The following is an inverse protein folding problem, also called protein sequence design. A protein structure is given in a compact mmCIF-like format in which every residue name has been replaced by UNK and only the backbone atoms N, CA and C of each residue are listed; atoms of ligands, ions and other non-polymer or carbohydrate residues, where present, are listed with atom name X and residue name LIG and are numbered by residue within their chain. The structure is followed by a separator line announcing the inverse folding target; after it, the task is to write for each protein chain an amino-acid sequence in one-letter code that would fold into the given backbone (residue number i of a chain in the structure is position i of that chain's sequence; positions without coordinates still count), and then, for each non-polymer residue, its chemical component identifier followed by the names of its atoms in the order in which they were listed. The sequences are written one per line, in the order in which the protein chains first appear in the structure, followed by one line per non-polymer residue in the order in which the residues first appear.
data_IF_081972962731
#
_entry.id   IF_081972962731
#
_cell.length_a   1.000
_cell.length_b   1.000
_cell.length_c   1.000
_cell.angle_alpha   90.00
_cell.angle_beta   90.00
_cell.angle_gamma   90.00
#
_symmetry.space_group_name_H-M   'P 1'
#
loop_
_entity.id
_entity.type
_entity.pdbx_description
1 polymer ?
#
# COMPACT_ATOMS: atom_id res chain seq x y z
N UNK A 1 -1.93 12.60 -15.90
CA UNK A 1 -0.69 11.75 -15.89
C UNK A 1 0.37 12.60 -15.40
N UNK A 2 0.78 12.79 -16.73
CA UNK A 2 2.59 13.50 -17.17
C UNK A 2 2.84 14.35 -15.50
N UNK A 3 1.89 15.26 -14.84
CA UNK A 3 1.98 16.83 -14.22
C UNK A 3 2.04 15.70 -13.06
N UNK A 4 1.56 14.73 -12.83
CA UNK A 4 1.52 13.64 -11.46
C UNK A 4 2.94 13.26 -10.92
N UNK A 5 3.14 12.65 -12.24
CA UNK A 5 4.64 11.95 -12.27
C UNK A 5 5.45 13.14 -12.09
N UNK A 6 5.55 14.32 -12.71
CA UNK A 6 6.41 15.60 -12.44
C UNK A 6 6.49 15.99 -11.25
N UNK A 7 5.27 15.76 -10.48
CA UNK A 7 4.92 16.10 -9.32
C UNK A 7 5.63 15.19 -8.07
N UNK A 8 6.01 13.77 -8.37
CA UNK A 8 6.45 12.90 -7.55
C UNK A 8 8.04 12.87 -7.76
N UNK A 9 8.29 13.06 -9.27
CA UNK A 9 9.91 13.21 -9.39
C UNK A 9 10.37 14.23 -8.67
N UNK A 10 9.57 15.76 -8.76
CA UNK A 10 10.17 16.82 -7.87
C UNK A 10 10.10 16.68 -6.27
N UNK A 11 9.28 15.68 -5.86
CA UNK A 11 8.84 15.61 -4.57
C UNK A 11 9.96 14.64 -3.70
N UNK A 12 11.02 14.24 -4.30
CA UNK A 12 12.00 13.48 -4.05
C UNK A 12 12.70 14.20 -3.06
N UNK A 13 13.40 13.94 -1.87
CA UNK A 13 14.22 14.25 -1.26
C UNK A 13 15.89 14.34 -1.31
N UNK A 14 16.34 15.11 -1.17
CA UNK A 14 17.89 15.33 -1.50
C UNK A 14 18.46 13.86 -0.93
N UNK A 15 18.44 12.89 -0.38
CA UNK A 15 18.45 11.36 -0.51
C UNK A 15 18.59 10.63 -1.23
N UNK A 16 17.69 11.24 -2.38
CA UNK A 16 16.70 10.09 -3.34
C UNK A 16 15.28 9.49 -3.03
N UNK A 17 15.14 9.57 -2.09
CA UNK A 17 14.11 8.97 -1.49
C UNK A 17 12.72 9.62 -1.24
N UNK A 18 11.75 9.47 -1.35
CA UNK A 18 10.17 10.26 -0.82
C UNK A 18 9.92 9.88 0.62
N UNK A 19 9.23 10.68 1.41
CA UNK A 19 8.97 10.93 2.73
C UNK A 19 7.35 11.31 2.59
N UNK A 20 6.48 10.60 3.75
CA UNK A 20 5.59 10.97 3.64
C UNK A 20 5.40 10.53 5.18
N UNK A 21 3.74 11.20 6.02
CA UNK A 21 3.65 10.83 7.37
C UNK A 21 4.66 11.20 8.42
N UNK A 22 4.93 12.19 8.55
CA UNK A 22 6.08 12.87 9.34
C UNK A 22 5.81 12.79 10.63
N UNK A 23 4.32 12.40 11.61
CA UNK A 23 4.09 12.48 12.74
C UNK A 23 4.99 11.02 13.47
N UNK A 24 5.18 10.36 12.94
CA UNK A 24 5.80 9.05 13.93
C UNK A 24 7.17 8.82 12.79
N UNK A 25 8.23 8.73 14.31
CA UNK A 25 9.27 8.23 14.46
C UNK A 25 9.93 8.83 13.07
N UNK A 26 9.92 9.75 13.04
CA UNK A 26 11.28 10.35 12.04
C UNK A 26 10.54 10.67 10.43
N UNK A 27 9.12 10.00 10.79
CA UNK A 27 8.28 10.04 8.97
C UNK A 27 8.92 8.61 8.66
N UNK A 28 7.85 8.23 7.42
CA UNK A 28 8.02 7.41 6.37
C UNK A 28 8.64 7.85 5.27
N UNK A 29 9.60 6.87 5.08
CA UNK A 29 10.68 7.35 3.48
C UNK A 29 10.99 5.91 3.23
N UNK A 30 11.06 4.96 3.42
CA UNK A 30 11.27 3.83 2.99
C UNK A 30 10.14 3.30 2.48
N UNK A 31 8.83 3.38 3.13
CA UNK A 31 7.32 2.50 3.17
C UNK A 31 6.81 3.63 1.32
N UNK A 32 6.53 4.66 1.84
CA UNK A 32 6.41 5.91 1.13
C UNK A 32 7.16 5.66 -0.48
N UNK A 33 8.28 5.57 -0.64
CA UNK A 33 9.43 5.50 -1.62
C UNK A 33 9.08 4.08 -2.31
N UNK A 34 8.69 3.08 -1.58
CA UNK A 34 8.20 1.52 -2.20
C UNK A 34 7.02 2.04 -3.18
N UNK A 35 5.65 2.37 -2.47
CA UNK A 35 4.75 2.92 -2.91
C UNK A 35 4.89 3.84 -4.39
N UNK A 36 5.52 5.10 -3.95
CA UNK A 36 5.59 5.93 -5.42
C UNK A 36 6.40 5.60 -6.27
N UNK A 37 7.08 4.66 -5.93
CA UNK A 37 8.37 3.77 -7.11
C UNK A 37 6.93 2.92 -7.75
N UNK A 38 6.45 2.18 -7.37
CA UNK A 38 5.31 1.12 -7.88
C UNK A 38 4.58 2.04 -8.86
N UNK A 39 4.19 3.52 -8.18
CA UNK A 39 2.91 4.05 -8.65
C UNK A 39 3.93 4.95 -10.39
N UNK A 40 5.25 5.11 -10.37
CA UNK A 40 5.74 5.37 -11.25
C UNK A 40 6.20 4.13 -12.52
N UNK A 41 6.38 3.38 -11.42
CA UNK A 41 6.74 2.18 -12.41
C UNK A 41 5.52 1.50 -13.34
N UNK A 42 4.58 1.75 -12.91
CA UNK A 42 3.07 0.82 -13.60
C UNK A 42 2.73 1.93 -14.45
N UNK A 43 2.97 3.27 -14.13
CA UNK A 43 2.30 4.50 -15.15
C UNK A 43 3.63 4.32 -16.72
N UNK A 44 4.70 4.03 -16.41
CA UNK A 44 5.62 4.04 -17.21
C UNK A 44 5.95 5.36 -17.77
N UNK A 45 7.26 5.14 -18.97
CA UNK A 45 7.75 6.15 -19.26
C UNK A 45 9.12 6.57 -18.93
N UNK A 46 10.22 6.50 -19.83
CA UNK A 46 11.44 6.72 -19.20
C UNK A 46 12.15 7.40 -18.57
N UNK A 47 11.48 8.54 -17.85
CA UNK A 47 11.65 9.55 -16.79
C UNK A 47 11.01 8.83 -15.35
N UNK A 48 9.68 8.17 -15.71
CA UNK A 48 9.48 7.42 -14.64
C UNK A 48 9.69 6.34 -14.27
N UNK A 49 10.18 5.45 -14.83
CA UNK A 49 10.93 4.67 -14.53
C UNK A 49 12.50 4.37 -14.08
N UNK A 50 13.44 5.88 -14.57
CA UNK A 50 14.12 5.83 -14.23
C UNK A 50 14.21 6.62 -12.89
N UNK A 51 13.28 7.21 -12.82
CA UNK A 51 12.96 8.02 -11.08
C UNK A 51 12.87 7.08 -10.26
N UNK A 52 12.03 6.29 -10.15
CA UNK A 52 11.94 4.65 -9.43
C UNK A 52 12.87 4.16 -9.50
N UNK A 53 13.45 3.58 -10.72
CA UNK A 53 15.11 2.61 -10.04
C UNK A 53 16.00 3.10 -9.71
N UNK A 54 16.39 4.52 -9.63
CA UNK A 54 17.51 5.43 -8.58
C UNK A 54 17.01 5.21 -7.41
N UNK A 55 15.37 5.55 -7.18
CA UNK A 55 15.31 5.88 -5.38
C UNK A 55 15.11 3.98 -4.98
N UNK A 56 14.88 3.15 -6.09
CA UNK A 56 15.10 1.42 -5.33
C UNK A 56 16.59 1.27 -5.52
N UNK A 57 17.48 1.66 -6.17
CA UNK A 57 18.67 1.22 -5.33
C UNK A 57 19.65 1.94 -4.55
N UNK A 58 18.87 2.95 -3.91
CA UNK A 58 18.90 3.10 -2.24
C UNK A 58 18.58 2.40 -1.63
N UNK A 59 17.34 2.01 -1.65
CA UNK A 59 16.52 1.21 -0.54
C UNK A 59 17.43 -0.27 -0.73
N UNK A 60 17.57 -0.48 -2.19
CA UNK A 60 18.29 -2.04 -1.84
C UNK A 60 19.64 -1.93 -1.10
N UNK A 61 20.24 -0.60 -0.78
CA UNK A 61 21.26 -0.62 -0.14
C UNK A 61 20.98 -0.39 1.97
N UNK A 62 19.69 -0.42 1.58
CA UNK A 62 19.08 -0.03 2.99
C UNK A 62 18.28 -1.59 3.62
N UNK A 63 18.34 -2.59 3.00
CA UNK A 63 17.50 -3.90 3.14
C UNK A 63 18.37 -4.48 5.03
N UNK A 64 17.53 -4.80 5.66
CA UNK A 64 18.06 -4.93 6.98
C UNK A 64 18.87 -6.18 6.93
N UNK A 65 19.24 -6.69 8.12
CA UNK A 65 19.25 -8.28 8.55
C UNK A 65 18.29 -8.90 8.81
N UNK A 66 18.22 -10.11 7.90
CA UNK A 66 17.34 -11.01 8.03
C UNK A 66 16.10 -10.96 6.87
N UNK A 67 16.83 -9.81 6.04
CA UNK A 67 15.54 -9.75 4.97
C UNK A 67 14.63 -8.51 5.08
N UNK A 68 14.05 -7.72 4.06
CA UNK A 68 13.02 -6.88 4.00
C UNK A 68 13.32 -5.23 5.04
N UNK A 69 12.41 -4.37 5.14
CA UNK A 69 12.82 -2.90 5.47
C UNK A 69 11.82 -2.74 6.24
N UNK A 70 11.86 -1.65 7.34
CA UNK A 70 11.20 -0.92 8.03
C UNK A 70 10.97 0.22 7.18
N UNK A 71 9.47 0.96 8.32
CA UNK A 71 8.85 1.82 7.33
C UNK A 71 10.32 3.68 6.79
N UNK A 72 10.70 3.46 7.79
CA UNK A 72 12.58 4.31 7.40
C UNK A 72 13.89 3.35 8.08
N UNK A 73 14.81 4.08 8.51
CA UNK A 73 16.08 3.09 8.95
C UNK A 73 15.92 3.20 10.28
N UNK A 74 15.34 3.48 10.92
CA UNK A 74 15.23 3.02 12.33
C UNK A 74 14.22 2.75 12.72
N UNK A 75 13.34 2.47 12.28
CA UNK A 75 12.14 1.39 12.46
C UNK A 75 12.46 -0.46 12.59
N UNK A 76 11.89 -0.77 13.24
CA UNK A 76 12.09 -2.69 13.07
C UNK A 76 11.09 -2.65 11.58
N UNK A 77 11.86 -3.82 11.53
CA UNK A 77 11.30 -4.52 9.65
C UNK A 77 9.77 -4.53 9.65
N UNK A 78 9.30 -4.63 8.82
CA UNK A 78 7.35 -5.16 8.53
C UNK A 78 7.65 -5.18 7.11
N UNK A 79 6.05 -5.82 7.45
CA UNK A 79 5.86 -6.75 6.24
C UNK A 79 4.98 -6.13 5.25
N UNK A 80 4.61 -4.99 4.96
CA UNK A 80 3.85 -3.69 4.35
C UNK A 80 4.63 -2.94 3.78
N UNK A 81 5.68 -2.55 4.67
CA UNK A 81 6.96 -1.92 3.84
C UNK A 81 7.82 -2.75 2.60
N UNK A 82 8.51 -4.18 3.47
CA UNK A 82 9.12 -5.07 2.65
C UNK A 82 7.73 -5.07 1.84
N UNK A 83 6.92 -5.54 1.17
CA UNK A 83 5.72 -5.54 0.04
C UNK A 83 5.70 -5.07 -0.60
N UNK A 84 5.50 -3.47 -0.11
CA UNK A 84 5.16 -2.59 -1.34
C UNK A 84 6.94 -2.01 -1.77
N UNK A 85 8.04 -2.33 -1.23
CA UNK A 85 9.24 -2.02 -1.97
C UNK A 85 9.36 -3.67 -2.88
N UNK A 86 9.18 -4.81 -2.63
CA UNK A 86 9.15 -5.66 -3.39
C UNK A 86 8.22 -5.64 -4.96
N UNK A 87 7.32 -5.29 -4.38
CA UNK A 87 6.17 -4.90 -6.06
C UNK A 87 6.94 -3.98 -6.44
N UNK A 88 7.60 -3.11 -5.96
CA UNK A 88 8.33 -1.81 -7.05
C UNK A 88 9.58 -2.62 -7.49
N UNK A 89 10.29 -3.29 -7.25
CA UNK A 89 11.51 -4.04 -7.93
C UNK A 89 10.91 -4.61 -8.95
N UNK A 90 9.60 -5.51 -8.85
CA UNK A 90 9.67 -6.49 -9.73
C UNK A 90 8.51 -5.56 -10.76
N UNK A 91 8.20 -4.61 -10.53
CA UNK A 91 7.75 -3.99 -11.89
C UNK A 91 8.79 -3.00 -12.06
N UNK A 92 10.19 -2.96 -11.83
CA UNK A 92 11.04 -2.07 -12.20
C UNK A 92 12.47 -2.51 -12.97
N UNK A 93 12.38 -4.05 -12.47
CA UNK A 93 13.66 -5.11 -12.85
C UNK A 93 13.36 -5.83 -13.57
N UNK A 94 11.86 -6.28 -14.07
CA UNK A 94 11.67 -7.46 -14.95
C UNK A 94 12.77 -7.43 -15.93
N UNK A 95 13.22 -8.80 -16.22
CA UNK A 95 13.25 -9.96 -15.22
C UNK A 95 14.05 -10.46 -14.62
N UNK A 96 14.60 -9.72 -13.89
CA UNK A 96 15.79 -10.07 -12.97
C UNK A 96 15.31 -10.37 -11.77
N UNK A 97 15.65 -11.32 -10.97
CA UNK A 97 15.13 -11.56 -9.71
C UNK A 97 16.60 -11.49 -8.56
N UNK A 98 16.60 -9.91 -8.05
CA UNK A 98 17.91 -9.83 -7.31
C UNK A 98 17.36 -10.66 -6.23
N UNK A 99 18.99 -10.80 -5.22
CA UNK A 99 19.05 -11.70 -3.98
C UNK A 99 17.89 -11.06 -3.01
N UNK A 100 17.83 -9.62 -2.62
CA UNK A 100 16.91 -8.83 -2.23
C UNK A 100 15.58 -9.79 -2.21
N UNK A 101 15.03 -9.63 -3.30
CA UNK A 101 13.57 -9.76 -3.22
C UNK A 101 13.38 -11.68 -2.81
N UNK A 102 14.68 -12.35 -2.93
CA UNK A 102 14.45 -13.89 -2.28
C UNK A 102 14.05 -13.58 -0.92
N UNK A 103 15.50 -13.18 -0.16
CA UNK A 103 15.46 -12.72 0.99
C UNK A 103 14.41 -12.19 1.70
N UNK A 104 13.60 -11.12 1.36
CA UNK A 104 12.67 -10.47 1.73
C UNK A 104 11.52 -11.23 1.54
N UNK A 105 11.34 -12.50 0.48
CA UNK A 105 10.15 -13.40 0.32
C UNK A 105 10.16 -14.46 1.73
N UNK A 106 11.10 -14.79 2.17
CA UNK A 106 11.49 -15.52 3.29
C UNK A 106 11.28 -14.71 4.24
N UNK A 107 11.58 -13.49 4.41
CA UNK A 107 11.34 -12.82 5.48
C UNK A 107 9.55 -12.24 6.04
N UNK A 108 9.22 -12.65 4.81
CA UNK A 108 7.70 -12.36 4.55
C UNK A 108 7.01 -14.24 4.99
N UNK A 109 7.43 -14.93 4.44
CA UNK A 109 6.95 -16.41 5.12
C UNK A 109 7.37 -16.68 6.47
N UNK A 110 8.19 -15.68 7.10
CA UNK A 110 8.30 -16.00 8.45
C UNK A 110 7.03 -15.21 9.25
N UNK A 111 6.32 -14.49 9.03
CA UNK A 111 5.47 -13.42 9.43
C UNK A 111 3.71 -13.82 9.33
N UNK A 112 3.81 -15.64 8.54
CA UNK A 112 2.21 -16.28 8.60
C UNK A 112 2.14 -16.71 9.51
N UNK A 113 0.59 -17.17 10.21
CA UNK A 113 0.65 -17.74 11.56
C UNK A 113 -0.49 -18.62 10.67
N UNK A 114 -1.07 -19.15 11.48
CA UNK A 114 -2.14 -20.71 11.64
C UNK A 114 -3.00 -20.19 10.81
N UNK A 115 -3.61 -18.31 11.20
CA UNK A 115 -4.75 -18.34 10.70
C UNK A 115 -4.96 -17.02 9.94
N UNK A 116 -3.08 -16.65 9.93
CA UNK A 116 -3.70 -14.72 9.44
C UNK A 116 -1.43 -14.69 8.63
N UNK A 117 -1.73 -12.92 9.08
CA UNK A 117 -0.57 -12.91 9.11
C UNK A 117 -0.04 -11.36 9.20
N UNK A 118 0.81 -11.25 10.01
CA UNK A 118 1.41 -10.35 10.91
C UNK A 118 1.60 -8.84 10.32
N UNK A 119 1.62 -8.08 10.82
CA UNK A 119 2.84 -6.58 10.37
C UNK A 119 4.14 -7.04 10.97
N UNK A 120 4.31 -7.31 12.41
CA UNK A 120 5.53 -7.53 12.90
C UNK A 120 5.24 -8.65 13.69
N UNK A 121 6.34 -9.58 13.49
CA UNK A 121 6.62 -11.41 13.87
C UNK A 121 7.19 -11.14 15.06
N UNK A 122 7.00 -12.04 15.65
CA UNK A 122 6.75 -12.30 17.35
C UNK A 122 8.76 -11.95 18.03
N UNK A 123 9.58 -11.75 17.26
CA UNK A 123 11.17 -11.57 17.60
C UNK A 123 11.55 -10.31 17.65
N UNK A 124 10.34 -9.66 17.12
CA UNK A 124 10.52 -7.86 16.60
C UNK A 124 10.46 -7.25 17.42
N UNK A 125 11.57 -5.89 18.29
CA UNK A 125 11.31 -5.47 19.33
C UNK A 125 11.17 -4.05 18.69
N UNK A 126 9.99 -3.63 19.08
CA UNK A 126 8.77 -2.88 18.68
C UNK A 126 8.71 -1.79 19.66
N UNK A 127 9.43 -0.22 19.70
CA UNK A 127 9.40 0.47 20.86
C UNK A 127 8.17 1.72 20.37
N UNK A 128 7.09 1.86 21.23
CA UNK A 128 6.04 2.38 21.22
C UNK A 128 5.92 4.23 21.61
N UNK A 129 6.80 3.90 22.92
CA UNK A 129 7.58 5.32 23.84
C UNK A 129 9.15 4.01 24.65
N UNK A 130 9.48 5.37 25.30
CA UNK A 130 10.62 4.97 25.94
C UNK A 130 10.50 3.74 26.59
N UNK A 131 9.67 3.27 27.26
CA UNK A 131 9.76 2.12 28.10
C UNK A 131 8.36 0.91 27.71
N UNK A 132 7.70 1.28 26.75
CA UNK A 132 6.40 0.51 26.02
C UNK A 132 7.32 -0.36 24.81
N UNK A 133 7.43 -1.63 25.35
CA UNK A 133 7.37 -2.65 24.17
C UNK A 133 5.97 -3.00 23.45
N UNK A 134 5.84 -3.27 22.48
CA UNK A 134 4.27 -3.90 21.87
C UNK A 134 4.45 -5.13 21.99
N UNK A 135 3.30 -5.68 22.73
CA UNK A 135 3.37 -7.03 22.61
C UNK A 135 1.77 -7.59 22.09
N UNK A 136 0.80 -6.72 22.05
CA UNK A 136 -0.20 -7.26 21.98
C UNK A 136 -0.64 -5.98 20.52
N UNK A 137 -1.84 -6.74 19.49
CA UNK A 137 -2.62 -5.26 18.60
C UNK A 137 -1.68 -5.13 17.45
N UNK A 138 -0.40 -4.80 17.64
CA UNK A 138 0.41 -4.25 16.50
C UNK A 138 0.77 -6.22 16.04
N UNK A 139 0.83 -7.31 16.39
CA UNK A 139 1.11 -8.23 16.43
C UNK A 139 0.47 -9.48 15.77
N UNK A 140 -1.39 -8.78 16.20
CA UNK A 140 -2.26 -9.35 15.21
C UNK A 140 -1.80 -9.42 13.70
N UNK A 141 -3.09 -10.36 13.47
CA UNK A 141 -3.43 -10.48 11.92
C UNK A 141 -4.39 -8.91 11.29
N UNK A 142 -3.34 -8.96 10.14
CA UNK A 142 -3.73 -7.45 9.91
C UNK A 142 -4.39 -7.84 8.03
N UNK A 143 -5.76 -7.56 8.06
CA UNK A 143 -6.37 -8.27 6.55
C UNK A 143 -5.64 -6.94 5.59
N UNK A 144 -5.17 -6.02 6.10
CA UNK A 144 -4.89 -4.77 4.95
C UNK A 144 -3.45 -5.14 4.37
N UNK A 145 -2.29 -5.61 5.49
CA UNK A 145 -1.10 -5.92 5.40
C UNK A 145 -1.09 -7.14 4.64
N UNK A 146 -2.02 -8.21 5.19
CA UNK A 146 -2.13 -9.72 4.47
C UNK A 146 -2.41 -9.06 2.66
N UNK A 147 -3.37 -8.45 2.18
CA UNK A 147 -3.99 -8.04 1.10
C UNK A 147 -2.87 -7.19 0.00
N UNK A 148 -1.68 -6.66 0.89
CA UNK A 148 -0.56 -5.88 -0.05
C UNK A 148 0.48 -6.85 0.08
N UNK A 149 0.85 -7.86 0.36
CA UNK A 149 1.63 -8.85 0.77
C UNK A 149 1.14 -10.46 -0.58
N UNK A 150 -0.59 -10.63 -0.49
CA UNK A 150 -1.42 -11.64 -1.66
C UNK A 150 -0.26 -12.06 -2.98
N UNK A 151 -0.05 -11.09 -3.52
CA UNK A 151 0.85 -11.38 -5.25
C UNK A 151 2.04 -11.88 -4.69
N UNK A 152 2.37 -11.42 -3.53
CA UNK A 152 3.82 -11.93 -3.36
C UNK A 152 4.27 -12.90 -2.93
N UNK A 153 2.84 -13.65 -2.09
CA UNK A 153 2.70 -15.19 -1.57
C UNK A 153 1.36 -15.64 -1.75
N UNK A 154 0.94 -16.01 -2.67
CA UNK A 154 0.06 -16.09 -3.07
C UNK A 154 -0.73 -17.35 -2.80
N UNK A 155 0.04 -18.63 -2.34
CA UNK A 155 -0.34 -19.79 -2.24
C UNK A 155 -1.05 -19.57 -1.04
N UNK A 156 -0.41 -19.12 0.17
CA UNK A 156 -0.48 -18.97 1.38
C UNK A 156 -1.27 -17.87 1.34
N UNK A 157 -1.70 -16.83 0.91
CA UNK A 157 -2.38 -15.62 1.17
C UNK A 157 -4.06 -15.23 0.81
N UNK A 158 -3.77 -15.78 -0.32
CA UNK A 158 -5.22 -15.86 -1.25
C UNK A 158 -6.16 -16.79 -0.30
N UNK A 159 -5.89 -18.04 0.14
CA UNK A 159 -7.63 -18.07 0.99
C UNK A 159 -7.52 -17.68 1.90
N UNK A 160 -6.66 -17.19 2.55
CA UNK A 160 -6.78 -16.39 4.21
C UNK A 160 -7.61 -14.83 3.48
N UNK A 161 -7.58 -14.48 2.94
CA UNK A 161 -8.29 -13.36 2.06
C UNK A 161 -9.75 -13.58 2.16
N UNK A 162 -9.80 -14.44 1.31
CA UNK A 162 -11.36 -15.07 0.86
C UNK A 162 -12.25 -14.95 2.62
N UNK A 163 -11.28 -15.86 3.30
CA UNK A 163 -12.07 -16.15 5.01
C UNK A 163 -11.84 -14.78 5.56
N UNK A 164 -11.40 -14.09 5.43
CA UNK A 164 -11.19 -12.59 5.90
C UNK A 164 -12.12 -11.78 5.23
N UNK A 165 -12.89 -12.11 4.21
CA UNK A 165 -13.88 -10.85 3.75
C UNK A 165 -15.16 -10.58 4.73
N UNK A 166 -15.34 -9.04 5.13
CA UNK A 166 -16.17 -9.39 5.66
C UNK A 166 -17.87 -9.19 4.86
N UNK A 167 -18.54 -9.55 5.46
CA UNK A 167 -20.59 -9.52 5.28
C UNK A 167 -20.91 -8.67 4.01
N UNK A 168 -20.63 -7.58 4.04
CA UNK A 168 -20.54 -6.09 3.23
C UNK A 168 -19.62 -6.31 1.91
N UNK A 169 -18.77 -7.47 1.92
CA UNK A 169 -17.54 -7.42 0.79
C UNK A 169 -16.57 -6.80 0.96
N UNK A 170 -15.79 -6.05 2.14
CA UNK A 170 -14.61 -5.34 2.16
C UNK A 170 -14.21 -6.01 3.25
N UNK A 171 -12.62 -5.56 3.52
CA UNK A 171 -11.42 -5.98 4.14
C UNK A 171 -11.30 -4.97 5.53
N UNK A 172 -11.40 -5.20 6.50
CA UNK A 172 -11.09 -4.29 7.95
C UNK A 172 -9.91 -3.63 7.92
N UNK A 173 -9.61 -2.17 8.02
CA UNK A 173 -8.48 -1.45 7.75
C UNK A 173 -7.96 -2.01 9.77
N UNK A 174 -6.73 -1.92 9.67
CA UNK A 174 -6.12 -1.62 10.78
C UNK A 174 -5.40 -0.34 11.13
N UNK A 175 -4.59 -0.02 9.96
CA UNK A 175 -3.55 1.22 9.74
C UNK A 175 -4.42 2.28 9.39
N UNK A 176 -5.56 2.07 9.00
CA UNK A 176 -6.09 3.10 8.19
C UNK A 176 -7.87 3.31 8.75
N UNK A 177 -7.89 4.27 8.30
CA UNK A 177 -9.41 4.85 8.82
C UNK A 177 -10.45 4.36 8.15
N UNK A 178 -10.05 3.98 6.84
CA UNK A 178 -11.59 3.22 5.85
C UNK A 178 -11.59 2.25 5.24
N UNK A 179 -12.09 1.24 4.71
CA UNK A 179 -11.58 0.27 4.08
C UNK A 179 -11.49 0.15 2.58
N UNK A 180 -11.62 1.69 2.05
CA UNK A 180 -11.35 1.60 0.72
C UNK A 180 -10.16 0.83 0.28
N UNK A 181 -8.57 1.10 0.81
CA UNK A 181 -7.39 1.42 0.41
C UNK A 181 -7.30 -0.74 0.50
N UNK A 182 -7.79 -1.21 1.94
CA UNK A 182 -7.38 -2.31 1.58
C UNK A 182 -8.17 -3.36 0.70
N UNK A 183 -9.60 -2.75 0.81
CA UNK A 183 -10.36 -3.69 -0.62
C UNK A 183 -9.98 -3.46 -1.30
N UNK A 184 -9.33 -2.59 -1.93
CA UNK A 184 -8.77 -2.34 -3.62
C UNK A 184 -7.68 -3.28 -3.33
N UNK A 185 -6.47 -3.25 -2.45
CA UNK A 185 -5.38 -4.51 -2.59
C UNK A 185 -5.76 -6.01 -2.43
N UNK A 186 -6.98 -6.34 -1.65
CA UNK A 186 -7.54 -7.41 -2.03
C UNK A 186 -8.13 -7.51 -3.08
N UNK A 187 -9.26 -6.96 -3.81
CA UNK A 187 -9.32 -7.36 -4.84
C UNK A 187 -8.74 -7.64 -5.87
N UNK A 188 -7.56 -6.80 -6.00
CA UNK A 188 -6.69 -7.03 -7.29
C UNK A 188 -5.79 -8.15 -7.17
N UNK A 189 -5.36 -8.58 -5.66
CA UNK A 189 -4.55 -9.80 -5.64
C UNK A 189 -5.78 -10.83 -5.82
N UNK A 190 -6.87 -10.74 -5.20
CA UNK A 190 -8.11 -11.76 -5.53
C UNK A 190 -8.03 -12.18 -7.13
N UNK A 191 -8.61 -10.86 -7.62
CA UNK A 191 -8.87 -10.78 -9.15
C UNK A 191 -7.26 -11.52 -10.31
N UNK A 192 -6.39 -11.29 -10.13
CA UNK A 192 -5.03 -11.74 -10.29
C UNK A 192 -5.28 -13.69 -10.16
N UNK A 193 -5.96 -13.75 -9.04
CA UNK A 193 -5.68 -15.46 -8.93
C UNK A 193 -7.61 -16.00 -9.59
N UNK A 194 -8.04 -15.60 -10.54
CA UNK A 194 -9.59 -15.81 -10.65
C UNK A 194 -10.21 -16.23 -10.05
N UNK A 195 -10.18 -15.46 -8.60
CA UNK A 195 -11.23 -15.10 -7.52
C UNK A 195 -12.57 -14.72 -7.74
N UNK A 196 -13.45 -14.67 -9.01
CA UNK A 196 -14.77 -13.94 -9.29
C UNK A 196 -15.46 -13.16 -7.95
N UNK A 197 -15.68 -14.90 -6.84
CA UNK A 197 -16.78 -14.53 -6.27
C UNK A 197 -16.36 -13.45 -5.21
N UNK A 198 -15.52 -13.65 -4.33
CA UNK A 198 -14.66 -12.55 -3.53
C UNK A 198 -14.80 -11.23 -4.34
N UNK A 199 -14.31 -11.12 -5.43
CA UNK A 199 -14.26 -9.44 -6.09
C UNK A 199 -15.72 -9.07 -6.86
N UNK A 200 -16.32 -9.90 -6.83
CA UNK A 200 -18.20 -9.46 -7.25
C UNK A 200 -18.64 -8.95 -5.95
N UNK A 201 -18.25 -9.40 -4.96
CA UNK A 201 -18.83 -9.00 -3.29
C UNK A 201 -18.02 -7.80 -3.14
N UNK A 202 -16.79 -7.76 -3.55
CA UNK A 202 -15.73 -6.18 -3.83
C UNK A 202 -16.26 -5.09 -4.06
N UNK A 203 -16.55 -5.77 -5.63
CA UNK A 203 -17.19 -4.15 -6.26
C UNK A 203 -19.13 -3.80 -5.90
N UNK A 204 -19.91 -4.56 -5.41
CA UNK A 204 -20.95 -4.97 -4.52
C UNK A 204 -20.66 -3.43 -4.05
N UNK A 205 -20.08 -3.84 -2.61
CA UNK A 205 -19.52 -3.00 -1.72
C UNK A 205 -19.12 -1.20 -2.27
N UNK A 206 -18.22 -1.41 -3.19
CA UNK A 206 -17.42 -0.17 -4.32
C UNK A 206 -18.76 0.45 -4.53
N UNK A 207 -19.53 0.11 -5.78
CA UNK A 207 -20.96 0.37 -5.71
C UNK A 207 -21.69 0.97 -4.90
N UNK A 208 -22.01 0.71 -3.82
CA UNK A 208 -22.54 1.34 -2.18
C UNK A 208 -22.00 2.59 -2.26
N UNK A 209 -20.67 3.16 -2.49
CA UNK A 209 -19.94 4.03 -2.05
C UNK A 209 -20.07 5.48 -2.82
N UNK A 210 -19.89 6.44 -2.14
CA UNK A 210 -20.32 7.80 -2.71
C UNK A 210 -18.36 8.37 -3.20
N UNK A 211 -17.99 8.19 -4.31
CA UNK A 211 -16.87 8.66 -4.30
C UNK A 211 -16.72 10.24 -4.18
N UNK A 212 -17.54 11.10 -4.43
CA UNK A 212 -17.41 12.23 -4.61
C UNK A 212 -17.25 12.63 -3.15
N UNK A 213 -17.93 12.06 -2.14
CA UNK A 213 -17.84 12.72 -0.65
C UNK A 213 -16.66 12.13 -0.08
N UNK A 214 -15.99 11.18 -0.61
CA UNK A 214 -14.32 10.70 -0.15
C UNK A 214 -12.84 11.75 -0.34
N UNK A 215 -12.34 10.98 0.03
CA UNK A 215 -11.08 11.96 -0.18
C UNK A 215 -10.15 11.29 -1.64
N UNK A 216 -9.17 12.01 -2.12
CA UNK A 216 -9.07 11.53 -3.82
C UNK A 216 -8.53 9.95 -3.22
N UNK A 217 -7.77 9.49 -2.66
CA UNK A 217 -6.76 8.47 -1.90
C UNK A 217 -8.08 7.46 -2.25
N UNK A 218 -9.08 7.66 -1.24
CA UNK A 218 -10.32 6.05 -1.03
C UNK A 218 -11.08 6.30 -2.06
N UNK A 219 -11.41 7.57 -2.93
CA UNK A 219 -12.26 7.77 -4.52
C UNK A 219 -11.26 6.65 -5.41
N UNK A 220 -10.01 6.70 -5.56
CA UNK A 220 -8.74 6.09 -5.96
C UNK A 220 -8.67 4.49 -5.68
N UNK A 221 -8.72 4.38 -4.66
CA UNK A 221 -8.74 2.89 -4.00
C UNK A 221 -9.97 2.41 -4.99
N UNK A 222 -11.10 3.63 -4.61
CA UNK A 222 -12.63 2.30 -4.91
C UNK A 222 -13.07 2.15 -7.08
N UNK A 223 -12.44 2.81 -7.53
CA UNK A 223 -12.13 2.82 -8.79
C UNK A 223 -11.23 1.85 -9.02
N UNK A 224 -10.40 1.20 -8.11
CA UNK A 224 -9.47 0.49 -8.33
C UNK A 224 -10.26 -1.23 -8.28
N UNK A 225 -10.56 -1.32 -7.07
CA UNK A 225 -12.16 -2.30 -6.70
C UNK A 225 -12.72 -2.39 -8.14
N UNK A 226 -13.24 -1.32 -8.58
CA UNK A 226 -14.15 -1.60 -10.07
C UNK A 226 -13.74 -2.17 -11.08
N UNK A 227 -12.52 -1.75 -11.10
CA UNK A 227 -11.27 -1.90 -12.24
C UNK A 227 -11.01 -3.54 -11.79
N UNK A 228 -10.64 -4.20 -11.10
CA UNK A 228 -10.41 -5.50 -10.77
C UNK A 228 -11.62 -6.39 -11.15
N UNK A 229 -12.81 -6.45 -10.97
CA UNK A 229 -14.16 -6.56 -11.12
C UNK A 229 -14.88 -6.12 -12.52
N UNK A 230 -13.70 -5.44 -13.23
CA UNK A 230 -14.31 -5.28 -14.77
C UNK A 230 -15.30 -4.28 -14.87
N UNK A 231 -15.61 -3.44 -13.95
CA UNK A 231 -16.15 -2.53 -13.76
C UNK A 231 -15.55 -1.25 -14.39
N UNK A 232 -15.56 -1.11 -15.38
CA UNK A 232 -14.26 -0.10 -16.20
C UNK A 232 -15.19 1.00 -16.60
N UNK A 233 -16.59 1.48 -16.73
CA UNK A 233 -17.37 2.59 -16.99
C UNK A 233 -17.69 3.20 -15.49
N UNK A 234 -17.94 2.87 -14.45
CA UNK A 234 -18.12 3.19 -13.22
C UNK A 234 -16.58 3.86 -13.06
N UNK A 235 -15.68 3.29 -13.08
CA UNK A 235 -14.78 3.35 -12.58
C UNK A 235 -13.67 4.76 -13.22
N UNK A 236 -13.89 5.11 -14.56
CA UNK A 236 -14.02 5.99 -15.39
C UNK A 236 -14.52 7.35 -15.20
N UNK A 237 -15.59 7.16 -14.49
CA UNK A 237 -16.78 8.52 -14.15
C UNK A 237 -15.70 8.86 -12.92
N UNK A 238 -15.19 7.78 -11.88
CA UNK A 238 -14.43 8.04 -10.66
C UNK A 238 -12.96 8.63 -11.31
N UNK A 239 -12.30 8.27 -12.06
CA UNK A 239 -10.90 8.66 -12.62
C UNK A 239 -11.39 10.17 -13.41
N UNK A 240 -11.98 10.39 -14.00
CA UNK A 240 -12.68 11.77 -14.79
C UNK A 240 -12.87 13.14 -13.59
N UNK A 241 -13.55 12.53 -12.50
CA UNK A 241 -13.23 13.06 -11.51
C UNK A 241 -12.48 13.45 -10.48
N UNK A 242 -11.92 12.65 -10.42
CA UNK A 242 -10.25 12.68 -9.69
C UNK A 242 -8.94 14.06 -10.86
N UNK A 243 -9.18 13.57 -12.29
CA UNK A 243 -8.35 14.70 -12.76
C UNK A 243 -9.28 16.32 -12.42
N UNK A 244 -10.27 16.07 -12.38
CA UNK A 244 -11.04 17.42 -12.03
C UNK A 244 -10.38 18.29 -10.78
N UNK A 245 -10.67 17.04 -9.77
CA UNK A 245 -9.50 17.55 -8.65
C UNK A 245 -8.05 17.69 -8.03
N UNK A 246 -7.57 17.53 -9.07
CA UNK A 246 -6.14 16.96 -9.57
C UNK A 246 -5.43 18.37 -9.22
N UNK A 247 -4.52 19.02 -8.31
CA UNK A 247 -4.23 20.39 -8.35
C UNK A 247 -3.09 21.09 -8.87
N UNK A 248 -2.52 22.28 -9.22
CA UNK A 248 -1.90 22.74 -10.69
C UNK A 248 -0.38 22.62 -10.18
N UNK A 249 0.19 21.90 -8.99
CA UNK A 249 1.49 21.01 -9.32
C UNK A 249 1.38 20.37 -9.30
N UNK A 250 0.28 19.15 -9.93
CA UNK A 250 0.19 18.07 -10.32
C UNK A 250 -0.46 17.42 -9.10
N UNK A 251 0.07 16.94 -8.08
CA UNK A 251 -0.84 16.50 -6.83
C UNK A 251 -2.15 16.49 -6.59
N UNK A 252 -2.83 15.45 -5.87
CA UNK A 252 -3.95 15.60 -5.02
C UNK A 252 -4.04 16.34 -3.62
N UNK A 253 -5.08 16.82 -3.44
CA UNK A 253 -5.20 17.02 -1.53
C UNK A 253 -4.96 15.90 -0.82
N UNK A 254 -4.33 16.08 1.02
CA UNK A 254 -4.27 14.86 1.65
C UNK A 254 -5.53 14.30 1.78
N UNK A 255 -5.29 12.80 1.70
CA UNK A 255 -6.41 12.19 2.31
C UNK A 255 -6.21 10.32 2.32
N UNK A 256 -4.64 10.08 2.29
CA UNK A 256 -4.42 8.88 3.01
C UNK A 256 -4.48 9.10 4.39
N UNK A 257 -5.31 8.62 5.05
CA UNK A 257 -5.75 8.70 6.35
C UNK A 257 -5.55 7.31 6.89
N UNK A 258 -4.07 7.67 7.30
CA UNK A 258 -3.33 6.12 7.97
C UNK A 258 -3.85 6.98 9.49
N UNK A 259 -3.89 5.89 10.26
CA UNK A 259 -4.25 5.89 12.21
C UNK A 259 -2.72 4.94 12.40
N UNK A 260 -2.24 5.61 13.88
CA UNK A 260 -1.22 4.96 14.86
C UNK A 260 -1.86 4.85 15.65
N UNK A 261 -2.32 3.60 15.94
CA UNK A 261 -3.29 2.51 16.97
C UNK A 261 -2.69 2.68 18.24
N UNK A 262 -3.10 2.49 19.15
CA UNK A 262 -2.28 2.00 19.90
C UNK A 262 -1.92 0.86 20.43
N UNK A 263 -0.53 0.08 20.72
CA UNK A 263 -0.39 -1.27 20.90
C UNK A 263 -1.02 -2.35 20.91
N UNK A 264 -1.89 -1.93 22.21
CA UNK A 264 -2.79 -3.09 22.76
C UNK A 264 -4.03 -3.14 21.84
N UNK A 265 -4.38 -2.44 20.68
CA UNK A 265 -5.66 -2.40 20.31
C UNK A 265 -5.71 -3.48 19.22
N UNK A 266 -6.39 -4.57 19.09
CA UNK A 266 -6.66 -5.14 17.91
C UNK A 266 -7.50 -5.29 16.86
N UNK A 267 -8.46 -4.57 17.42
CA UNK A 267 -9.87 -4.18 16.36
C UNK A 267 -10.39 -2.66 16.83
N UNK A 268 -11.59 -2.10 16.34
CA UNK A 268 -12.04 -0.81 16.41
C UNK A 268 -11.60 0.12 17.23
N UNK A 269 -10.38 0.67 16.79
CA UNK A 269 -9.72 1.18 17.28
C UNK A 269 -10.39 2.85 17.92
N UNK A 270 -10.39 2.84 19.36
CA UNK A 270 -11.21 3.93 20.10
C UNK A 270 -9.90 5.21 20.55
N UNK A 271 -8.69 4.67 20.23
CA UNK A 271 -7.61 5.43 20.60
C UNK A 271 -6.17 5.83 19.71
N UNK A 272 -6.05 6.36 18.90
CA UNK A 272 -5.04 6.74 17.84
C UNK A 272 -4.55 7.94 17.56
N UNK A 273 -3.20 8.16 16.61
CA UNK A 273 -3.16 9.19 16.43
C UNK A 273 -3.30 9.31 15.06
N UNK A 274 -3.81 10.37 14.60
CA UNK A 274 -3.56 10.68 12.83
C UNK A 274 -2.60 11.21 12.45
N UNK A 275 -2.13 10.41 11.16
CA UNK A 275 -0.82 10.61 10.63
C UNK A 275 -1.12 10.27 9.03
N UNK A 276 -1.30 12.06 8.72
CA UNK A 276 -1.49 12.04 7.32
C UNK A 276 -0.48 12.54 6.69
N UNK A 277 -1.07 12.40 5.28
CA UNK A 277 0.18 11.82 4.16
C UNK A 277 0.43 13.18 3.76
N UNK A 278 1.14 14.72 4.71
CA UNK A 278 1.15 15.64 4.91
C UNK A 278 2.33 16.49 3.61
N UNK A 279 3.03 15.15 2.80
CA UNK A 279 3.26 15.79 1.78
C UNK A 279 2.83 15.46 0.35
N UNK A 280 1.61 15.06 0.58
CA UNK A 280 0.53 14.60 -0.97
C UNK A 280 1.57 13.29 -1.48
N UNK A 281 2.00 12.73 -1.24
CA UNK A 281 3.25 12.05 -1.91
C UNK A 281 2.31 10.68 -1.72
N UNK A 282 2.16 10.18 -0.84
CA UNK A 282 1.44 8.73 -0.83
C UNK A 282 -0.14 8.87 -1.44
N UNK A 283 -1.22 10.00 -1.09
CA UNK A 283 -2.49 10.47 -1.99
C UNK A 283 -2.13 10.16 -3.62
N UNK A 284 -0.84 11.15 -4.14
CA UNK A 284 -1.12 11.03 -5.52
C UNK A 284 -0.48 9.40 -6.20
N UNK A 285 0.74 8.94 -5.27
CA UNK A 285 0.60 7.40 -6.19
C UNK A 285 0.16 6.45 -6.19
N UNK A 286 -1.00 7.01 -5.37
CA UNK A 286 -2.05 6.03 -5.04
C UNK A 286 -3.33 6.24 -5.92
N UNK A 287 -3.25 7.76 -6.57
CA UNK A 287 -4.32 8.13 -7.31
C UNK A 287 -3.83 7.88 -8.33
N UNK A 288 -2.42 7.90 -9.06
CA UNK A 288 -2.00 7.55 -10.03
C UNK A 288 -1.89 5.50 -10.49
N UNK A 289 -1.62 4.81 -8.84
CA UNK A 289 -2.17 3.10 -9.55
C UNK A 289 -3.70 3.32 -9.90
N UNK A 290 -4.47 3.94 -9.41
CA UNK A 290 -5.86 4.03 -10.42
C UNK A 290 -5.87 3.79 -11.88
N UNK A 291 -4.95 5.36 -12.47
CA UNK A 291 -5.01 5.43 -13.52
C UNK A 291 -4.06 4.28 -13.97
N UNK A 292 -3.04 3.88 -13.52
CA UNK A 292 -2.26 2.81 -14.68
C UNK A 292 -2.92 1.79 -14.65
N UNK A 293 -3.44 1.12 -13.20
CA UNK A 293 -4.74 0.08 -13.68
C UNK A 293 -5.69 0.20 -14.90
N UNK A 294 -6.23 1.33 -14.69
CA UNK A 294 -7.00 1.47 -15.62
C UNK A 294 -6.80 1.47 -17.24
N UNK A 295 -4.86 1.43 -17.46
CA UNK A 295 -4.33 1.35 -18.91
C UNK A 295 -4.08 0.34 -19.11
N UNK A 296 -3.69 -0.37 -17.99
CA UNK A 296 -2.94 -2.11 -18.10
C UNK A 296 -4.64 -2.82 -19.13
N UNK A 297 -4.29 -3.28 -19.77
CA UNK A 297 -4.87 -4.13 -21.34
C UNK A 297 -4.77 -5.58 -20.19
N UNK A 298 -6.28 -5.94 -20.02
CA UNK A 298 -6.53 -7.68 -20.21
C UNK A 298 -6.16 -8.19 -21.35
#
# INVERSE_FOLDING_TARGET
MADAVGFLLRARQQNGLWGDFNRINGGCNNWVTGVAALALAETGGDEALAGAAAALEVLRGRVQPGGGWGHNEIAPVDTDTTASIIKALMAVSAPENPPVIAAAREFLRGHLTDDGFQTYGTGTTIRFSDDAVVDAGWRTTHACVMANCALILPDQLIPLLRQSQQADGSWTPYWWRTPAYPTALAAEALAAHGDGAAVDRAVTWARMQDPAAQSPFCAAAIARVLIAGGDRARAGDILAELLRRQLSDGSWMTGADMIWPRPDQMDGHTDFLDVPDDRRVFTTAGVLLAFAAATARS
#
